data_IF_885479313346
#
_entry.id   IF_885479313346
#
_cell.length_a   1.000
_cell.length_b   1.000
_cell.length_c   1.000
_cell.angle_alpha   90.00
_cell.angle_beta   90.00
_cell.angle_gamma   90.00
#
_symmetry.space_group_name_H-M   'P 1'
#
loop_
_entity.id
_entity.type
_entity.pdbx_description
1 polymer ?
#
# COMPACT_ATOMS: atom_id res chain seq x y z
N UNK A 1 33.62 20.75 -46.71
CA UNK A 1 33.68 22.19 -45.92
C UNK A 1 32.82 22.20 -45.16
N UNK A 2 33.02 22.92 -43.86
CA UNK A 2 33.45 24.14 -43.42
C UNK A 2 32.87 25.04 -43.98
N UNK A 3 32.72 26.07 -42.67
CA UNK A 3 31.51 26.85 -42.35
C UNK A 3 32.24 28.23 -43.48
N UNK A 4 31.04 29.09 -43.61
CA UNK A 4 30.66 30.23 -42.44
C UNK A 4 29.96 30.92 -42.41
N UNK A 5 29.41 31.76 -41.36
CA UNK A 5 30.22 32.39 -39.89
C UNK A 5 29.37 33.24 -39.31
N UNK A 6 28.92 33.46 -38.14
CA UNK A 6 28.80 35.00 -37.30
C UNK A 6 28.19 35.53 -37.31
N UNK A 7 27.83 36.65 -36.24
CA UNK A 7 27.25 37.96 -35.39
C UNK A 7 25.73 37.88 -35.85
N UNK A 8 24.73 38.35 -34.64
CA UNK A 8 25.09 39.69 -34.16
C UNK A 8 24.05 39.67 -32.70
N UNK A 9 24.57 39.68 -31.27
CA UNK A 9 24.03 40.78 -30.42
C UNK A 9 22.69 41.55 -30.15
N UNK A 10 22.46 41.10 -28.91
CA UNK A 10 21.65 41.85 -27.90
C UNK A 10 20.33 42.84 -28.18
N UNK A 11 19.30 42.81 -27.53
CA UNK A 11 18.38 43.60 -26.63
C UNK A 11 17.69 44.65 -27.77
N UNK A 12 16.40 44.80 -27.61
CA UNK A 12 15.43 46.16 -27.55
C UNK A 12 14.48 45.93 -26.96
N UNK A 13 13.89 47.06 -26.18
CA UNK A 13 13.10 46.99 -24.94
C UNK A 13 11.99 47.94 -25.34
N UNK A 14 10.92 47.31 -25.54
CA UNK A 14 9.77 48.28 -25.92
C UNK A 14 8.19 47.41 -25.76
N UNK A 15 8.06 48.40 -24.44
CA UNK A 15 6.38 48.61 -23.68
C UNK A 15 5.27 48.26 -25.03
N UNK A 16 4.49 47.52 -24.01
CA UNK A 16 2.94 47.56 -24.05
C UNK A 16 1.56 47.22 -24.75
N UNK A 17 0.60 47.62 -24.30
CA UNK A 17 -0.88 47.02 -24.59
C UNK A 17 -1.19 45.70 -24.83
N UNK A 18 -2.34 45.15 -23.51
CA UNK A 18 -2.78 45.26 -23.37
C UNK A 18 -4.10 44.55 -24.24
N UNK A 19 -4.21 43.18 -23.94
CA UNK A 19 -5.85 42.34 -24.09
C UNK A 19 -6.43 41.89 -22.60
N UNK A 20 -7.45 42.58 -22.48
CA UNK A 20 -8.24 42.33 -21.26
C UNK A 20 -9.05 40.77 -21.50
N UNK A 21 -8.96 39.82 -21.08
CA UNK A 21 -9.38 38.16 -21.25
C UNK A 21 -10.15 37.75 -20.07
N UNK A 22 -11.33 38.54 -20.00
CA UNK A 22 -12.26 38.37 -17.96
C UNK A 22 -12.53 36.67 -17.95
N UNK A 23 -11.33 36.34 -17.29
CA UNK A 23 -11.71 34.86 -17.72
C UNK A 23 -12.42 34.68 -16.14
N UNK A 24 -13.52 34.89 -16.22
CA UNK A 24 -14.83 34.75 -15.09
C UNK A 24 -14.48 33.61 -14.08
N UNK A 25 -14.52 34.14 -12.71
CA UNK A 25 -14.12 33.19 -11.75
C UNK A 25 -15.01 32.10 -11.22
N UNK A 26 -15.50 31.31 -11.61
CA UNK A 26 -16.44 30.10 -11.48
C UNK A 26 -16.29 29.25 -10.31
N UNK A 27 -16.49 29.99 -8.93
CA UNK A 27 -16.43 29.38 -7.58
C UNK A 27 -17.14 28.12 -7.48
N UNK A 28 -16.13 27.11 -8.02
CA UNK A 28 -16.74 25.11 -7.59
C UNK A 28 -16.52 25.11 -6.22
N UNK A 29 -17.96 25.20 -5.04
CA UNK A 29 -17.89 25.20 -4.09
C UNK A 29 -18.18 23.39 -3.67
N UNK A 30 -17.03 22.87 -4.25
CA UNK A 30 -16.91 21.52 -3.69
C UNK A 30 -16.56 21.57 -2.10
N UNK A 31 -17.48 20.80 -1.46
CA UNK A 31 -17.11 20.41 0.10
C UNK A 31 -15.62 19.89 0.14
N UNK A 32 -14.87 20.70 0.22
CA UNK A 32 -13.71 19.84 0.97
C UNK A 32 -13.92 19.29 2.49
N UNK A 33 -14.04 18.14 2.13
CA UNK A 33 -14.31 16.87 3.34
C UNK A 33 -12.75 16.79 3.70
N UNK A 34 -12.18 17.86 4.70
CA UNK A 34 -11.01 18.00 5.01
C UNK A 34 -11.24 16.40 6.05
N UNK A 35 -10.76 15.01 5.42
CA UNK A 35 -10.50 13.91 7.13
C UNK A 35 -9.35 14.31 7.63
N UNK A 36 -9.46 14.86 8.32
CA UNK A 36 -8.74 15.41 9.43
C UNK A 36 -8.29 14.31 10.17
N UNK A 37 -7.13 13.79 9.89
CA UNK A 37 -6.36 12.73 10.07
C UNK A 37 -5.56 13.69 11.54
N UNK A 38 -6.12 13.56 12.87
CA UNK A 38 -5.48 13.92 14.40
C UNK A 38 -4.87 13.26 14.51
N UNK A 39 -3.12 13.60 14.28
CA UNK A 39 -2.36 12.37 14.69
C UNK A 39 -2.12 11.85 16.04
N UNK A 40 -2.71 10.79 15.93
CA UNK A 40 -2.28 9.74 17.12
C UNK A 40 -2.14 8.35 16.66
N UNK A 41 -1.28 8.03 16.11
CA UNK A 41 -0.10 7.11 14.88
C UNK A 41 0.49 6.38 16.34
N UNK A 42 0.42 7.48 17.13
CA UNK A 42 1.19 6.56 18.92
C UNK A 42 0.38 5.89 19.60
N UNK A 43 -0.96 6.25 19.88
CA UNK A 43 -2.16 5.29 20.61
C UNK A 43 -2.54 4.14 19.78
N UNK A 44 -2.97 4.68 18.69
CA UNK A 44 -2.88 3.42 17.09
C UNK A 44 -2.00 2.05 17.55
N UNK A 45 -0.89 2.85 17.50
CA UNK A 45 0.49 2.00 17.59
C UNK A 45 0.40 0.68 18.94
N UNK A 46 0.08 1.33 19.89
CA UNK A 46 -0.45 0.66 21.38
C UNK A 46 -1.47 -0.54 20.88
N UNK A 47 -2.56 0.66 20.93
CA UNK A 47 -3.68 -0.45 20.93
C UNK A 47 -3.49 -1.33 20.08
N UNK A 48 -2.81 -1.42 18.61
CA UNK A 48 -2.44 -2.63 17.53
C UNK A 48 -1.69 -3.72 18.35
N UNK A 49 -0.70 -3.39 19.55
CA UNK A 49 0.30 -4.11 19.87
C UNK A 49 -0.84 -4.79 21.23
N UNK A 50 -1.50 -4.37 22.08
CA UNK A 50 -2.50 -4.60 22.49
C UNK A 50 -3.57 -5.72 22.47
N UNK A 51 -4.02 -5.59 20.98
CA UNK A 51 -4.84 -6.54 20.14
C UNK A 51 -4.38 -7.27 19.34
N UNK A 52 -3.13 -7.59 19.38
CA UNK A 52 -2.19 -8.69 18.31
C UNK A 52 -3.00 -9.76 18.31
N UNK A 53 -3.64 -10.41 19.27
CA UNK A 53 -4.19 -11.72 18.95
C UNK A 53 -5.08 -11.74 18.00
N UNK A 54 -6.48 -10.67 18.47
CA UNK A 54 -7.52 -10.16 17.95
C UNK A 54 -7.28 -10.40 16.06
N UNK A 55 -5.96 -9.35 15.90
CA UNK A 55 -5.29 -9.05 14.36
C UNK A 55 -4.97 -10.19 13.93
N UNK A 56 -4.03 -11.32 14.94
CA UNK A 56 -3.75 -12.91 14.18
C UNK A 56 -5.44 -13.35 13.92
N UNK A 57 -5.97 -13.58 15.17
CA UNK A 57 -7.60 -14.15 14.59
C UNK A 57 -7.96 -13.78 13.47
N UNK A 58 -8.32 -12.21 13.29
CA UNK A 58 -8.85 -11.92 12.26
C UNK A 58 -8.25 -12.39 10.56
N UNK A 59 -6.85 -12.21 10.40
CA UNK A 59 -5.87 -13.10 9.46
C UNK A 59 -6.20 -14.40 9.52
N UNK A 60 -6.34 -15.03 10.30
CA UNK A 60 -6.69 -16.35 10.36
C UNK A 60 -7.85 -16.76 9.56
N UNK A 61 -8.99 -16.06 10.19
CA UNK A 61 -10.05 -16.43 9.88
C UNK A 61 -10.34 -15.64 8.12
N UNK A 62 -9.67 -14.61 7.68
CA UNK A 62 -9.94 -14.21 6.36
C UNK A 62 -8.89 -15.09 5.62
N UNK A 63 -7.98 -15.89 5.88
CA UNK A 63 -7.45 -16.54 5.40
C UNK A 63 -7.58 -17.85 4.72
N UNK A 64 -8.42 -18.30 5.50
CA UNK A 64 -9.82 -19.36 5.42
C UNK A 64 -10.56 -19.24 4.61
N UNK A 65 -11.64 -17.57 4.53
CA UNK A 65 -12.61 -17.74 4.16
C UNK A 65 -11.83 -17.14 2.56
N UNK A 66 -10.84 -16.48 2.35
CA UNK A 66 -10.56 -16.47 0.92
C UNK A 66 -10.05 -17.63 0.46
N UNK A 67 -10.01 -19.05 1.18
CA UNK A 67 -9.78 -20.31 0.29
C UNK A 67 -10.66 -20.78 -0.21
N UNK A 68 -11.77 -20.62 0.82
CA UNK A 68 -13.24 -21.15 0.42
C UNK A 68 -13.94 -20.79 -0.33
N UNK A 69 -13.74 -19.14 -0.57
CA UNK A 69 -14.62 -18.45 -1.58
C UNK A 69 -14.00 -17.93 -2.61
N UNK A 70 -12.62 -17.25 -2.65
CA UNK A 70 -11.66 -17.22 -3.69
C UNK A 70 -10.90 -18.06 -4.04
N UNK A 71 -10.42 -19.18 -3.39
CA UNK A 71 -9.83 -20.41 -4.07
C UNK A 71 -8.33 -19.92 -3.32
N UNK A 72 -7.36 -20.74 -4.08
CA UNK A 72 -5.92 -21.00 -3.87
C UNK A 72 -4.90 -19.94 -4.23
N UNK A 73 -5.17 -18.74 -4.75
CA UNK A 73 -4.43 -17.97 -5.36
C UNK A 73 -4.88 -16.69 -4.73
N UNK A 74 -5.68 -16.57 -4.16
CA UNK A 74 -6.38 -15.99 -3.36
C UNK A 74 -5.67 -15.72 -2.13
N UNK A 75 -5.99 -16.84 -1.25
CA UNK A 75 -5.76 -17.15 0.37
C UNK A 75 -3.98 -16.80 0.46
N UNK A 76 -3.10 -17.49 -0.69
CA UNK A 76 -1.91 -16.78 -0.99
C UNK A 76 -1.53 -15.11 -1.43
N UNK A 77 -2.18 -14.80 -1.71
CA UNK A 77 -2.06 -13.32 -2.04
C UNK A 77 -2.62 -12.30 -0.49
N UNK A 78 -3.76 -13.24 0.02
CA UNK A 78 -3.97 -12.32 1.42
C UNK A 78 -2.64 -12.68 2.98
N UNK A 79 -2.16 -13.62 2.57
CA UNK A 79 -0.83 -14.21 3.21
C UNK A 79 -0.18 -13.53 2.58
N UNK A 80 0.73 -13.37 1.43
CA UNK A 80 1.81 -12.63 1.14
C UNK A 80 1.36 -10.86 1.78
N UNK A 81 -0.01 -10.38 1.77
CA UNK A 81 -0.32 -9.13 2.46
C UNK A 81 0.19 -8.69 4.07
N UNK A 82 -0.29 -10.19 4.72
CA UNK A 82 -0.46 -10.67 5.99
C UNK A 82 0.92 -10.13 6.66
N UNK A 83 2.12 -11.19 5.74
CA UNK A 83 3.27 -10.96 6.40
C UNK A 83 4.46 -9.51 6.16
N UNK A 84 3.79 -8.91 5.13
CA UNK A 84 4.09 -7.51 5.01
C UNK A 84 4.11 -6.46 6.25
N UNK A 85 2.80 -7.31 6.93
CA UNK A 85 2.65 -5.95 8.30
C UNK A 85 3.30 -6.17 9.85
N UNK A 86 3.85 -5.43 9.93
CA UNK A 86 4.95 -5.36 11.42
C UNK A 86 4.56 -6.20 12.48
N UNK A 87 3.15 -6.19 12.62
CA UNK A 87 2.21 -6.47 13.94
C UNK A 87 1.47 -7.80 13.64
N UNK A 88 1.59 -8.21 12.27
CA UNK A 88 1.21 -10.31 12.39
C UNK A 88 1.89 -10.53 12.78
N UNK A 89 1.42 -11.71 14.43
CA UNK A 89 1.91 -12.12 14.90
C UNK A 89 1.85 -14.27 14.06
N UNK A 90 2.33 -15.00 15.10
CA UNK A 90 2.58 -16.14 13.77
C UNK A 90 1.88 -17.10 14.08
N UNK A 91 0.92 -17.28 14.79
CA UNK A 91 -0.32 -17.94 14.73
C UNK A 91 -1.32 -17.75 13.12
N UNK A 92 -0.73 -16.76 12.47
CA UNK A 92 -1.06 -16.56 11.35
C UNK A 92 -0.36 -17.58 10.34
N UNK A 93 1.45 -17.45 10.72
CA UNK A 93 1.78 -18.28 10.22
C UNK A 93 1.65 -19.81 9.89
N UNK A 94 1.21 -20.09 10.89
CA UNK A 94 0.97 -21.64 11.60
C UNK A 94 -0.76 -21.62 10.40
N UNK A 95 -1.32 -20.57 10.80
CA UNK A 95 -3.05 -20.84 10.05
C UNK A 95 -2.47 -21.21 8.60
N UNK A 96 -1.62 -20.33 8.01
CA UNK A 96 -1.19 -20.54 6.07
C UNK A 96 -0.26 -22.28 6.16
N UNK A 97 0.34 -22.48 7.18
CA UNK A 97 0.91 -23.81 6.83
C UNK A 97 -0.34 -24.95 6.95
N UNK A 98 -0.94 -24.96 8.19
CA UNK A 98 -2.31 -25.39 8.60
C UNK A 98 -2.89 -25.74 6.93
N UNK A 99 -3.35 -24.58 6.33
CA UNK A 99 -4.54 -24.60 4.42
C UNK A 99 -3.36 -25.21 3.83
N UNK A 100 -2.22 -24.81 3.95
CA UNK A 100 -1.58 -25.32 2.82
C UNK A 100 -1.48 -27.07 2.66
N UNK A 101 -0.89 -27.35 3.99
CA UNK A 101 -0.86 -28.73 4.31
C UNK A 101 -1.98 -29.65 4.21
N UNK A 102 -2.74 -29.04 4.67
CA UNK A 102 -4.04 -29.80 4.71
C UNK A 102 -4.82 -30.16 3.23
N UNK A 103 -5.15 -28.82 2.62
CA UNK A 103 -5.87 -28.43 1.62
C UNK A 103 -5.30 -28.87 0.39
N UNK A 104 -3.84 -29.01 -0.02
CA UNK A 104 -3.17 -29.22 -1.05
C UNK A 104 -2.57 -29.62 -0.62
N UNK A 105 -2.11 -30.51 0.22
CA UNK A 105 -0.92 -31.51 0.57
C UNK A 105 0.54 -31.11 0.31
N UNK A 106 0.69 -29.44 -0.06
CA UNK A 106 1.63 -29.47 -0.64
C UNK A 106 2.67 -29.11 0.85
N UNK A 107 3.06 -29.90 1.41
CA UNK A 107 4.23 -30.16 2.49
C UNK A 107 5.52 -29.22 1.70
N UNK A 108 6.06 -28.99 0.92
CA UNK A 108 6.81 -28.39 0.23
C UNK A 108 7.18 -26.98 0.42
N UNK A 109 5.82 -26.15 0.29
CA UNK A 109 5.15 -25.03 0.68
C UNK A 109 4.97 -24.66 2.15
N UNK A 110 4.31 -25.57 2.28
CA UNK A 110 3.60 -25.64 3.95
C UNK A 110 5.20 -25.54 4.55
N UNK A 111 5.96 -26.19 4.77
CA UNK A 111 7.78 -26.47 5.15
C UNK A 111 8.15 -24.56 5.32
N UNK A 112 8.18 -24.44 3.87
CA UNK A 112 8.67 -23.16 3.51
C UNK A 112 8.29 -21.80 4.25
N UNK A 113 6.63 -22.39 5.21
CA UNK A 113 5.94 -21.03 5.56
C UNK A 113 6.27 -21.21 7.02
N UNK A 114 6.32 -22.03 7.40
CA UNK A 114 6.95 -23.05 8.91
C UNK A 114 8.08 -22.29 9.36
N UNK A 115 9.16 -22.83 8.20
CA UNK A 115 10.64 -22.77 8.28
C UNK A 115 10.89 -20.82 8.69
N UNK A 116 9.80 -20.65 7.69
CA UNK A 116 9.80 -18.53 7.78
C UNK A 116 9.09 -17.91 8.97
N UNK A 117 8.19 -18.45 9.68
CA UNK A 117 7.64 -18.18 10.76
C UNK A 117 8.65 -18.18 12.16
N UNK A 118 8.95 -19.43 11.92
CA UNK A 118 10.28 -19.55 13.07
C UNK A 118 11.47 -18.41 13.31
N UNK A 119 11.68 -17.84 11.86
CA UNK A 119 12.54 -16.95 12.01
C UNK A 119 12.33 -15.10 12.44
N UNK A 120 10.50 -15.41 13.01
CA UNK A 120 10.10 -14.14 13.28
C UNK A 120 9.27 -14.19 14.95
N UNK A 121 10.32 -15.22 15.40
CA UNK A 121 9.81 -15.35 16.97
C UNK A 121 10.92 -14.86 17.45
#
# INVERSE_FOLDING_TARGET
MRTPDAATNNNDAGQGLNQQSSHSQMMKGGVQIIWQASGDKRAKSKELIECRREYGLVWTMYLHFARHAEGMKSSRTKFCKARGEKWTPWEVYESAVLTEYHDMKDTGIARRIFEKGMEIL
#
